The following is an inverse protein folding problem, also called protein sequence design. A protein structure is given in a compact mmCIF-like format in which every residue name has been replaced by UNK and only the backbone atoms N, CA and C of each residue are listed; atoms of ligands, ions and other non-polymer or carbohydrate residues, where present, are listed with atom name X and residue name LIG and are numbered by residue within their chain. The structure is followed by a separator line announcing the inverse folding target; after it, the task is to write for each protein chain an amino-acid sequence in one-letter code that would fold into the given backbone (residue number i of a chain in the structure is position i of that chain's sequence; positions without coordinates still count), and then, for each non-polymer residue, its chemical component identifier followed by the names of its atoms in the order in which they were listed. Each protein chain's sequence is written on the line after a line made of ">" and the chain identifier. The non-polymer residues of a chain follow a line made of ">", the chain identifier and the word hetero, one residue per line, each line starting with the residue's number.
data_IF_137134535135
#
_entry.id   IF_137134535135
#
_cell.length_a   1.000
_cell.length_b   1.000
_cell.length_c   1.000
_cell.angle_alpha   90.00
_cell.angle_beta   90.00
_cell.angle_gamma   90.00
#
_symmetry.space_group_name_H-M   'P 1'
#
loop_
_entity.id
_entity.type
_entity.pdbx_description
1 polymer ?
#
# COMPACT_ATOMS: atom_id res chain seq x y z
N UNK A 1 3.18 -17.85 19.82
CA UNK A 1 2.08 -17.59 19.64
C UNK A 1 1.23 -15.70 19.93
N UNK A 2 0.44 -15.22 18.63
CA UNK A 2 0.06 -13.89 18.68
C UNK A 2 -1.34 -13.82 19.05
N UNK A 3 -1.82 -13.17 20.16
CA UNK A 3 -3.25 -13.29 20.49
C UNK A 3 -4.45 -13.03 19.35
N UNK A 4 -5.36 -13.48 19.34
CA UNK A 4 -6.56 -13.65 18.98
C UNK A 4 -7.39 -12.29 18.97
N UNK A 5 -7.50 -10.88 18.52
CA UNK A 5 -7.65 -9.99 18.93
C UNK A 5 -8.61 -9.18 17.57
N UNK A 6 -9.63 -8.33 17.90
CA UNK A 6 -10.57 -8.48 16.71
C UNK A 6 -9.81 -7.23 15.15
N UNK A 7 -8.79 -6.94 15.73
CA UNK A 7 -7.74 -6.33 14.62
C UNK A 7 -6.49 -7.07 13.95
N UNK A 8 -6.41 -8.24 14.33
CA UNK A 8 -5.75 -8.89 13.73
C UNK A 8 -6.41 -9.74 12.37
N UNK A 9 -5.92 -9.42 10.70
CA UNK A 9 -6.02 -10.05 9.92
C UNK A 9 -5.81 -11.27 10.34
N UNK A 10 -6.79 -12.73 9.95
CA UNK A 10 -6.45 -13.91 10.34
C UNK A 10 -6.45 -14.74 8.73
N UNK A 11 -6.91 -14.37 8.17
CA UNK A 11 -7.13 -14.99 6.80
C UNK A 11 -6.54 -15.03 5.65
N UNK A 12 -5.16 -13.64 5.79
CA UNK A 12 -4.58 -13.08 4.72
C UNK A 12 -3.30 -12.19 6.00
N UNK A 13 -1.97 -12.60 5.15
CA UNK A 13 -0.87 -11.74 6.07
C UNK A 13 -0.46 -9.93 5.64
N UNK A 14 -1.83 -9.89 5.60
CA UNK A 14 -2.02 -7.99 5.78
C UNK A 14 -1.37 -7.35 7.38
N UNK A 15 -1.00 -6.36 7.38
CA UNK A 15 -0.37 -5.49 8.45
C UNK A 15 -1.13 -3.98 7.68
N UNK A 16 -1.57 -3.75 8.92
CA UNK A 16 -2.02 -1.97 8.92
C UNK A 16 -1.22 -1.35 9.65
N UNK A 17 -1.42 0.40 9.43
CA UNK A 17 -0.22 0.93 10.05
C UNK A 17 -1.05 1.14 11.44
N UNK A 18 -0.47 2.03 12.44
CA UNK A 18 -0.90 2.00 13.82
C UNK A 18 -1.81 3.14 13.62
N UNK A 19 -1.90 4.24 13.29
CA UNK A 19 -2.70 5.77 12.51
C UNK A 19 -2.83 5.64 10.87
N UNK A 20 -4.31 5.98 10.93
CA UNK A 20 -5.16 5.72 10.18
C UNK A 20 -5.59 7.39 9.83
N UNK A 21 -6.19 7.99 8.83
CA UNK A 21 -6.37 9.02 8.13
C UNK A 21 -7.73 9.35 7.76
N UNK A 22 -8.59 10.83 8.16
CA UNK A 22 -9.54 11.07 7.91
C UNK A 22 -9.72 12.02 7.32
N UNK A 23 -8.71 12.68 6.94
CA UNK A 23 -8.35 14.09 6.33
C UNK A 23 -7.32 14.76 5.51
N UNK A 24 -7.28 15.14 4.84
CA UNK A 24 -6.30 15.94 4.04
C UNK A 24 -4.86 14.88 3.13
N UNK A 25 -4.24 15.41 3.24
CA UNK A 25 -2.71 14.63 2.24
C UNK A 25 -1.90 14.11 2.61
N UNK A 26 -1.44 13.05 2.95
CA UNK A 26 -0.83 11.98 3.57
C UNK A 26 0.24 11.31 2.62
N UNK A 27 1.29 10.82 2.57
CA UNK A 27 2.27 9.95 1.92
C UNK A 27 3.33 9.66 2.55
N UNK A 28 3.65 7.97 2.04
CA UNK A 28 4.70 7.30 2.28
C UNK A 28 5.94 6.35 1.13
N UNK A 29 6.65 6.34 1.51
CA UNK A 29 7.42 5.21 0.15
C UNK A 29 7.47 3.91 0.75
N UNK A 30 7.60 2.64 0.35
CA UNK A 30 7.68 1.77 0.74
C UNK A 30 8.96 0.55 -0.42
N UNK A 31 10.01 0.72 0.21
CA UNK A 31 11.21 -0.44 -0.27
C UNK A 31 10.35 -1.61 -0.82
N UNK A 32 10.42 -2.00 -1.85
CA UNK A 32 9.60 -3.50 -2.27
C UNK A 32 11.19 -4.64 -3.08
N UNK A 33 11.87 -3.84 -3.68
CA UNK A 33 13.11 -4.33 -4.22
C UNK A 33 12.62 -5.03 -5.03
N UNK A 34 13.40 -6.59 -5.39
CA UNK A 34 13.41 -7.86 -6.03
C UNK A 34 12.46 -8.58 -5.56
N UNK A 35 11.52 -8.26 -4.60
CA UNK A 35 10.69 -9.50 -3.95
C UNK A 35 9.42 -9.12 -4.69
N UNK A 36 9.16 -10.87 -4.87
CA UNK A 36 8.35 -11.67 -6.06
C UNK A 36 6.48 -11.15 -5.48
N UNK A 37 6.33 -11.17 -4.33
CA UNK A 37 4.63 -10.59 -4.17
C UNK A 37 5.01 -9.67 -2.99
N UNK A 38 4.19 -9.11 -3.36
CA UNK A 38 3.49 -7.54 -2.57
C UNK A 38 2.08 -6.83 -2.82
N UNK A 39 2.01 -6.21 -1.74
CA UNK A 39 0.55 -5.61 -1.99
C UNK A 39 0.71 -4.10 -0.84
N UNK A 40 0.50 -3.09 -1.52
CA UNK A 40 0.35 -1.18 -0.70
C UNK A 40 -0.63 -0.87 -0.74
N UNK A 41 -1.24 -0.12 -0.34
CA UNK A 41 -2.48 0.65 -0.05
C UNK A 41 -3.24 1.31 1.11
N UNK A 42 -4.33 1.74 0.99
CA UNK A 42 -5.11 1.56 2.05
C UNK A 42 -6.46 0.77 2.24
N UNK A 43 -6.59 0.71 2.96
CA UNK A 43 -8.29 0.34 3.45
C UNK A 43 -8.56 0.70 4.68
N UNK A 44 -10.44 0.71 4.66
CA UNK A 44 -11.45 0.87 5.52
C UNK A 44 -10.88 0.77 6.94
N UNK A 45 -11.07 1.44 7.69
CA UNK A 45 -11.36 1.29 9.27
C UNK A 45 -12.34 -0.43 9.81
N UNK A 46 -13.74 -0.20 9.03
CA UNK A 46 -14.13 -1.07 9.37
C UNK A 46 -13.92 -1.84 8.28
N UNK A 47 -13.15 -2.29 7.60
CA UNK A 47 -12.74 -3.52 6.72
C UNK A 47 -12.63 -4.94 7.44
N UNK A 48 -13.17 -6.42 6.66
CA UNK A 48 -13.39 -7.30 7.21
C UNK A 48 -12.05 -8.07 7.10
N UNK A 49 -11.52 -8.36 8.61
CA UNK A 49 -10.03 -8.81 8.87
C UNK A 49 -10.08 -10.57 8.91
N UNK A 50 -11.58 -10.89 9.20
CA UNK A 50 -11.40 -12.09 9.45
C UNK A 50 -11.99 -13.60 8.45
N UNK A 51 -12.55 -12.56 6.96
CA UNK A 51 -13.20 -13.40 6.16
C UNK A 51 -12.40 -13.14 4.91
N UNK A 52 -12.64 -13.74 3.44
CA UNK A 52 -11.80 -13.23 2.37
C UNK A 52 -12.52 -12.35 1.72
N UNK A 53 -11.67 -11.29 1.20
CA UNK A 53 -11.70 -9.87 0.93
C UNK A 53 -10.76 -10.24 -0.29
N UNK A 54 -11.01 -9.53 -1.15
CA UNK A 54 -10.10 -8.76 -2.64
C UNK A 54 -9.40 -7.66 -1.84
N UNK A 55 -8.77 -7.21 -2.51
CA UNK A 55 -8.04 -5.66 -2.39
C UNK A 55 -8.85 -4.22 -3.01
N UNK A 56 -10.14 -4.85 -3.26
CA UNK A 56 -11.16 -3.56 -4.19
C UNK A 56 -12.23 -2.95 -3.40
N UNK A 57 -11.77 -1.71 -3.94
CA UNK A 57 -12.98 -0.37 -3.46
C UNK A 57 -14.07 -0.97 -2.65
N UNK A 58 -15.29 -1.62 -3.31
CA UNK A 58 -16.43 -2.11 -2.93
C UNK A 58 -15.61 -3.45 -1.40
N UNK A 59 -14.67 -3.87 -1.19
CA UNK A 59 -14.64 -4.57 0.00
C UNK A 59 -13.55 -3.67 0.79
N UNK A 60 -13.69 -2.36 0.70
CA UNK A 60 -12.73 -1.33 1.50
C UNK A 60 -11.02 -1.21 1.37
N UNK A 61 -10.80 -1.58 0.10
CA UNK A 61 -9.51 -1.35 -0.25
C UNK A 61 -8.79 -0.70 -1.23
N UNK A 62 -8.09 -0.34 -1.60
CA UNK A 62 -7.52 0.91 -2.69
C UNK A 62 -5.42 0.18 -2.73
N UNK A 63 -5.42 -0.62 -2.92
CA UNK A 63 -3.97 -1.22 -3.00
C UNK A 63 -3.50 -1.33 -4.75
N UNK A 64 -2.54 -1.27 -4.42
CA UNK A 64 -1.58 -1.56 -5.82
C UNK A 64 -0.44 -2.84 -5.43
N UNK A 65 -0.69 -4.00 -6.34
CA UNK A 65 -0.06 -5.29 -6.23
C UNK A 65 1.18 -5.88 -6.70
N UNK A 66 2.18 -6.64 -6.74
CA UNK A 66 2.54 -7.13 -7.54
C UNK A 66 2.88 -8.43 -7.42
N UNK A 67 2.74 -9.23 -8.29
CA UNK A 67 2.98 -10.95 -8.19
C UNK A 67 3.67 -11.24 -9.38
N UNK A 68 4.80 -11.63 -9.37
CA UNK A 68 6.33 -12.95 -10.23
C UNK A 68 6.00 -11.83 -11.51
N UNK A 69 6.33 -10.80 -11.16
CA UNK A 69 6.54 -9.35 -12.57
C UNK A 69 5.10 -8.80 -13.60
N UNK A 70 4.17 -9.20 -12.42
CA UNK A 70 2.50 -8.45 -13.21
C UNK A 70 2.28 -7.34 -11.66
N UNK A 71 1.96 -6.56 -12.20
CA UNK A 71 1.38 -5.49 -11.22
C UNK A 71 0.27 -5.18 -11.81
N UNK A 72 -0.54 -5.08 -10.82
CA UNK A 72 -2.34 -4.84 -10.32
C UNK A 72 -2.68 -4.14 -9.47
N UNK A 73 -3.49 -3.07 -10.10
CA UNK A 73 -4.90 -2.48 -9.02
C UNK A 73 -5.45 -3.19 -8.02
N UNK A 74 -6.17 -3.31 -6.89
CA UNK A 74 -7.04 -3.67 -6.29
C UNK A 74 -8.06 -4.34 -7.29
N UNK A 75 -8.82 -3.80 -8.55
CA UNK A 75 -9.56 -4.06 -9.09
C UNK A 75 -8.95 -5.29 -10.11
N UNK A 76 -7.89 -5.75 -9.75
CA UNK A 76 -7.48 -6.73 -11.27
C UNK A 76 -6.75 -6.30 -12.14
N UNK A 77 -7.11 -4.63 -12.63
CA UNK A 77 -6.20 -3.87 -13.77
C UNK A 77 -5.26 -4.27 -13.63
N UNK A 78 -4.53 -5.08 -14.77
CA UNK A 78 -3.20 -4.94 -15.08
C UNK A 78 -2.68 -3.83 -15.45
N UNK A 79 -1.34 -3.14 -14.78
CA UNK A 79 -0.66 -2.28 -15.06
C UNK A 79 0.82 -2.13 -15.92
N UNK A 80 1.25 -1.76 -16.99
CA UNK A 80 2.12 -1.37 -17.66
C UNK A 80 3.44 -0.33 -16.95
N UNK A 81 4.65 -1.35 -16.40
CA UNK A 81 5.48 -0.95 -15.97
C UNK A 81 6.57 -0.95 -16.94
N UNK A 82 7.16 0.07 -17.36
CA UNK A 82 8.57 0.13 -17.83
C UNK A 82 9.61 -0.86 -17.48
N UNK A 83 9.74 -0.55 -15.72
CA UNK A 83 10.83 -1.07 -15.45
C UNK A 83 10.56 -1.66 -13.80
N UNK A 84 10.96 -3.09 -12.91
CA UNK A 84 10.69 -3.15 -11.98
C UNK A 84 10.73 -2.15 -10.89
N UNK A 85 10.13 -2.08 -10.35
CA UNK A 85 9.88 -1.07 -8.72
C UNK A 85 10.45 -1.39 -7.50
N UNK A 86 11.62 -0.70 -7.12
CA UNK A 86 12.32 -0.83 -6.47
C UNK A 86 11.41 -0.01 -4.86
N UNK A 87 11.38 0.65 -5.48
CA UNK A 87 9.80 1.55 -4.15
C UNK A 87 9.43 2.30 -5.13
N UNK A 88 8.18 2.24 -4.02
CA UNK A 88 6.42 2.92 -4.27
C UNK A 88 6.39 3.91 -3.12
N UNK A 89 5.94 5.18 -3.98
CA UNK A 89 5.44 6.41 -3.32
C UNK A 89 3.64 6.37 -3.29
N UNK A 90 3.02 5.93 -1.80
CA UNK A 90 1.52 6.10 -1.86
C UNK A 90 1.50 7.45 -1.43
N UNK A 91 0.14 8.21 -2.25
CA UNK A 91 0.06 8.95 -1.74
C UNK A 91 -1.96 9.24 -1.79
N UNK A 92 -2.34 9.63 -0.24
CA UNK A 92 -3.56 9.79 -0.45
C UNK A 92 -3.89 11.11 0.01
N UNK A 93 -4.63 12.17 -1.23
CA UNK A 93 -5.70 13.22 -0.97
C UNK A 93 -6.87 12.63 -0.65
N UNK A 94 -7.00 12.53 1.08
CA UNK A 94 -8.51 12.13 1.58
C UNK A 94 -9.60 13.01 1.33
N UNK A 95 -9.24 14.47 1.10
CA UNK A 95 -10.59 15.33 0.76
C UNK A 95 -10.61 15.48 -1.11
N UNK A 96 -9.99 15.06 -1.36
CA UNK A 96 -10.50 14.92 -2.87
C UNK A 96 -10.80 13.31 -3.48
N UNK A 97 -10.58 12.66 -1.91
CA UNK A 97 -11.04 11.08 -2.71
C UNK A 97 -10.29 10.61 -3.44
N UNK A 98 -8.67 10.93 -3.73
CA UNK A 98 -7.50 9.96 -4.17
C UNK A 98 -6.61 9.27 -3.15
N UNK A 99 -6.17 8.03 -4.01
CA UNK A 99 -5.14 7.45 -3.89
C UNK A 99 -4.41 7.20 -5.24
N UNK A 100 -3.33 7.16 -4.75
CA UNK A 100 -2.26 7.31 -6.13
C UNK A 100 -0.83 6.72 -5.60
N UNK A 101 -0.32 6.27 -6.79
CA UNK A 101 0.91 5.22 -6.90
C UNK A 101 1.83 5.78 -8.00
N UNK A 102 3.16 5.78 -7.28
CA UNK A 102 3.96 6.41 -8.25
C UNK A 102 5.14 5.73 -8.41
N UNK A 103 6.15 4.99 -9.16
CA UNK A 103 7.76 5.10 -8.90
C UNK A 103 8.07 6.08 -8.31
N UNK A 104 8.60 5.39 -6.96
CA UNK A 104 9.22 6.86 -6.35
C UNK A 104 10.96 6.92 -7.25
N UNK A 105 11.82 6.53 -7.89
CA UNK A 105 12.66 6.33 -8.78
C UNK A 105 12.86 7.78 -9.58
N UNK A 106 11.61 7.82 -10.66
CA UNK A 106 11.54 8.73 -11.35
C UNK A 106 10.18 9.62 -10.81
N UNK A 107 9.66 9.17 -10.29
CA UNK A 107 8.33 10.33 -9.93
C UNK A 107 7.10 9.35 -10.62
N UNK A 108 7.38 9.03 -12.04
CA UNK A 108 6.64 8.40 -13.06
C UNK A 108 5.08 7.57 -12.18
N UNK A 109 3.90 8.32 -12.35
CA UNK A 109 2.58 7.93 -12.43
C UNK A 109 2.31 6.41 -12.98
N UNK A 110 2.33 5.61 -11.82
CA UNK A 110 1.47 4.52 -11.76
C UNK A 110 0.09 4.09 -11.88
N UNK A 111 -0.71 5.04 -11.32
CA UNK A 111 -1.81 4.24 -11.41
C UNK A 111 -2.70 5.50 -9.62
N UNK A 112 -4.14 6.25 -10.31
CA UNK A 112 -4.59 6.70 -9.55
C UNK A 112 -6.35 6.18 -9.31
N UNK A 113 -6.66 5.55 -7.69
CA UNK A 113 -7.96 5.40 -7.34
C UNK A 113 -8.88 6.86 -7.28
N UNK A 114 -9.91 6.78 -7.60
CA UNK A 114 -10.93 7.88 -7.14
C UNK A 114 -11.77 7.02 -6.63
N UNK A 115 -12.55 7.67 -5.39
CA UNK A 115 -13.55 6.92 -4.37
C UNK A 115 -14.21 8.28 -3.33
N UNK A 116 -15.40 8.27 -2.63
CA UNK A 116 -15.52 9.15 -1.67
C UNK A 116 -15.25 8.01 -0.61
N UNK A 117 -14.59 8.31 0.55
CA UNK A 117 -13.97 8.31 1.77
C UNK A 117 -15.65 8.72 2.57
N UNK A 118 -15.56 8.11 3.26
CA UNK A 118 -16.69 7.83 4.21
C UNK A 118 -15.96 7.96 5.50
N UNK A 119 -15.50 6.92 5.93
CA UNK A 119 -14.40 6.76 7.25
C UNK A 119 -12.76 6.50 7.20
N UNK A 120 -12.43 6.53 8.58
CA UNK A 120 -11.16 6.28 8.60
C UNK A 120 -10.36 5.64 7.82
N UNK A 121 -8.90 5.74 6.81
CA UNK A 121 -8.30 4.82 6.15
C UNK A 121 -7.15 4.77 6.90
N UNK A 122 -6.32 3.42 6.48
CA UNK A 122 -5.17 2.89 7.33
C UNK A 122 -4.42 2.60 6.06
N UNK A 123 -2.97 2.85 5.97
CA UNK A 123 -2.06 2.64 5.37
C UNK A 123 -2.14 0.63 5.54
N UNK A 124 -1.83 -0.25 4.05
CA UNK A 124 -2.27 -1.38 4.23
C UNK A 124 -0.98 -1.81 3.51
N UNK A 125 -0.04 -3.25 4.27
CA UNK A 125 1.03 -3.87 3.23
C UNK A 125 0.87 -5.39 3.39
N UNK A 126 0.92 -5.85 2.09
CA UNK A 126 0.87 -7.46 2.52
C UNK A 126 2.07 -7.91 1.55
N UNK A 127 3.02 -9.10 2.37
CA UNK A 127 4.21 -9.57 2.11
C UNK A 127 3.87 -10.80 1.89
N UNK A 128 4.58 -11.61 1.14
CA UNK A 128 4.20 -13.09 1.45
C UNK A 128 5.49 -14.09 1.23
N UNK A 129 6.02 -15.05 0.76
CA UNK A 129 7.29 -15.67 1.31
C UNK A 129 8.20 -14.81 0.12
N UNK A 130 9.37 -14.57 0.15
CA UNK A 130 10.19 -14.28 -0.56
C UNK A 130 10.95 -15.39 -1.59
N UNK A 131 11.24 -16.13 -0.92
CA UNK A 131 11.45 -17.45 -2.19
C UNK A 131 13.01 -16.66 -2.02
N UNK A 132 13.27 -17.06 -3.78
CA UNK A 132 14.84 -16.90 -4.00
C UNK A 132 15.32 -15.28 -4.19
N UNK A 133 14.44 -14.42 -3.61
CA UNK A 133 14.89 -13.16 -4.12
C UNK A 133 15.71 -12.56 -2.43
N UNK A 134 16.35 -11.39 -3.36
CA UNK A 134 17.43 -11.27 -2.18
C UNK A 134 16.88 -9.94 -1.01
N UNK A 135 15.41 -9.50 -1.66
CA UNK A 135 15.12 -8.64 -0.50
C UNK A 135 14.27 -9.69 -0.01
N UNK A 136 14.05 -9.78 1.36
CA UNK A 136 13.24 -10.65 2.53
C UNK A 136 12.39 -10.04 2.73
N UNK A 137 12.04 -8.63 3.08
CA UNK A 137 11.19 -7.81 3.77
C UNK A 137 10.99 -6.41 2.52
N UNK A 138 9.90 -5.64 2.90
CA UNK A 138 9.50 -4.81 2.33
C UNK A 138 9.35 -3.98 3.68
N UNK A 139 10.17 -2.81 3.51
CA UNK A 139 10.25 -1.29 4.11
C UNK A 139 9.66 -0.10 4.03
N UNK A 140 9.13 0.59 4.85
CA UNK A 140 8.58 2.09 4.85
C UNK A 140 9.73 3.04 4.80
N UNK A 141 9.83 3.47 4.09
CA UNK A 141 10.93 4.45 4.33
C UNK A 141 11.07 5.77 5.18
N UNK A 142 11.76 6.26 6.25
CA UNK A 142 12.33 7.41 7.20
C UNK A 142 11.59 8.31 6.30
N UNK A 143 10.84 9.35 6.23
CA UNK A 143 11.15 10.61 5.81
C UNK A 143 11.92 11.22 6.36
N UNK A 144 12.89 11.93 5.26
CA UNK A 144 14.01 12.94 5.60
C UNK A 144 13.06 13.78 5.54
N UNK A 145 13.12 14.54 6.65
CA UNK A 145 12.72 15.95 7.06
C UNK A 145 13.73 16.46 6.59
N UNK A 146 14.40 17.27 5.54
CA UNK A 146 14.88 18.46 5.15
C UNK A 146 14.58 19.38 5.91
N UNK A 147 14.94 19.96 6.31
CA UNK A 147 14.80 21.42 7.09
C UNK A 147 15.41 22.45 6.35
N UNK A 148 14.43 23.14 5.80
CA UNK A 148 14.97 24.33 4.77
C UNK A 148 15.87 25.43 5.72
N UNK A 149 17.14 25.65 5.57
CA UNK A 149 17.76 26.65 6.15
C UNK A 149 19.06 26.19 7.21
N UNK A 150 19.70 24.98 7.31
CA UNK A 150 21.02 25.04 8.12
C UNK A 150 22.13 25.16 6.99
N UNK A 151 22.50 26.27 6.49
CA UNK A 151 23.97 26.90 6.33
C UNK A 151 24.04 28.38 6.93
#
# INVERSE_FOLDING_TARGET
>A
QLPDNPERNTKYSDVFGSEGFSSGRHSWEVEVGDHPKWGVGLVKESVDRKGKRDAQPKHGGWCFTHHDGVYTTGSNQIISVKKSLQRIRVQLDYDRGEVSFYNSEDMSHLYTHRDTFTEKLFPCFSVYPAGAAKTSQIKICDAEISFPGSE
#
